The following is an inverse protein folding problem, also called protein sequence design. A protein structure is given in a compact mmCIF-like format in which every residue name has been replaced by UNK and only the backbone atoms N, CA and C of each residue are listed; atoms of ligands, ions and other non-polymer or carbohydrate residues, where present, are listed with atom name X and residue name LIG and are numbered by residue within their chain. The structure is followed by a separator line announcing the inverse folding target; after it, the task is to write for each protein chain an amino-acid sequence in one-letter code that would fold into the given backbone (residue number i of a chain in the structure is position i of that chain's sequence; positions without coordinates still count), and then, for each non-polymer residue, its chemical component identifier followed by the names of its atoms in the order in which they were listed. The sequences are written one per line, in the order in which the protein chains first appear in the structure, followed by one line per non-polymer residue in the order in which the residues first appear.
data_IF_953878603495
#
_entry.id   IF_953878603495
#
_cell.length_a   1.000
_cell.length_b   1.000
_cell.length_c   1.000
_cell.angle_alpha   90.00
_cell.angle_beta   90.00
_cell.angle_gamma   90.00
#
_symmetry.space_group_name_H-M   'P 1'
#
loop_
_entity.id
_entity.type
_entity.pdbx_description
1 polymer ?
#
# COMPACT_ATOMS: atom_id res chain seq x y z
N UNK A 1 -5.12 -49.92 -9.55
CA UNK A 1 -6.51 -48.61 -8.71
C UNK A 1 -6.62 -48.20 -7.54
N UNK A 2 -6.66 -49.09 -6.70
CA UNK A 2 -6.68 -49.43 -4.76
C UNK A 2 -5.52 -48.51 -4.47
N UNK A 3 -3.99 -49.23 -4.90
CA UNK A 3 -2.94 -48.52 -4.21
C UNK A 3 -2.81 -46.91 -4.92
N UNK A 4 -3.27 -46.58 -5.91
CA UNK A 4 -3.57 -44.83 -6.69
C UNK A 4 -4.15 -43.71 -5.72
N UNK A 5 -5.21 -44.29 -5.48
CA UNK A 5 -6.38 -43.73 -4.17
C UNK A 5 -5.57 -43.61 -2.64
N UNK A 6 -4.92 -44.97 -2.19
CA UNK A 6 -4.22 -44.51 -0.98
C UNK A 6 -3.42 -43.45 -1.25
N UNK A 7 -2.24 -43.65 -2.61
CA UNK A 7 -1.18 -42.32 -2.46
C UNK A 7 -1.57 -41.23 -2.43
N UNK A 8 -3.15 -41.28 -3.39
CA UNK A 8 -3.49 -39.58 -3.32
C UNK A 8 -4.06 -39.22 -2.08
N UNK A 9 -4.67 -40.27 -1.67
CA UNK A 9 -5.23 -39.67 -0.23
C UNK A 9 -4.17 -39.28 0.53
N UNK A 10 -2.87 -40.29 0.74
CA UNK A 10 -1.99 -39.78 1.81
C UNK A 10 -1.03 -38.73 1.75
N UNK A 11 -0.95 -38.25 0.12
CA UNK A 11 -0.33 -37.21 -0.06
C UNK A 11 -1.47 -35.78 0.39
N UNK A 12 -2.50 -36.47 0.05
CA UNK A 12 -3.77 -34.84 0.21
C UNK A 12 -3.93 -34.52 2.11
N UNK A 13 -3.44 -35.71 3.19
CA UNK A 13 -3.67 -35.46 4.53
C UNK A 13 -2.43 -35.31 4.67
N UNK A 14 -0.83 -35.39 3.96
CA UNK A 14 0.46 -34.52 4.61
C UNK A 14 0.07 -33.53 3.77
N UNK A 15 -0.32 -32.72 2.73
CA UNK A 15 -0.31 -31.32 2.67
C UNK A 15 -1.30 -30.40 3.43
N UNK A 16 -2.80 -31.34 3.88
CA UNK A 16 -3.68 -30.70 5.00
C UNK A 16 -2.94 -30.48 6.31
N UNK A 17 -1.75 -31.34 6.34
CA UNK A 17 -1.26 -31.19 8.24
C UNK A 17 -0.24 -30.59 8.35
N UNK A 18 0.56 -30.20 7.12
CA UNK A 18 1.85 -29.09 6.62
C UNK A 18 1.28 -27.65 6.84
N UNK A 19 -0.38 -27.44 5.94
CA UNK A 19 -0.80 -26.02 5.82
C UNK A 19 -1.40 -26.31 7.35
N UNK A 20 -2.04 -26.79 8.33
CA UNK A 20 -2.19 -27.04 9.15
C UNK A 20 -0.84 -26.47 10.21
N UNK A 21 -0.26 -26.68 10.31
CA UNK A 21 1.23 -26.58 10.94
C UNK A 21 1.71 -25.22 10.44
N UNK A 22 1.65 -24.77 9.36
CA UNK A 22 2.35 -23.56 9.11
C UNK A 22 0.89 -22.64 9.97
N UNK A 23 -0.26 -22.67 9.36
CA UNK A 23 -1.20 -21.74 10.30
C UNK A 23 -1.11 -21.79 11.44
N UNK A 24 -0.95 -22.64 12.82
CA UNK A 24 -0.30 -22.89 13.87
C UNK A 24 0.84 -21.76 13.98
N UNK A 25 1.46 -22.08 13.56
CA UNK A 25 2.87 -21.32 13.52
C UNK A 25 3.19 -19.80 13.09
N UNK A 26 2.12 -19.57 12.16
CA UNK A 26 1.76 -18.16 11.72
C UNK A 26 0.98 -17.66 12.84
N UNK A 27 0.27 -17.93 13.03
CA UNK A 27 -0.39 -17.37 14.12
C UNK A 27 -0.13 -17.37 15.67
N UNK A 28 0.74 -18.10 16.57
CA UNK A 28 1.24 -18.16 17.14
C UNK A 28 1.94 -16.84 17.12
N UNK A 29 3.30 -16.52 16.13
CA UNK A 29 3.83 -15.78 15.77
C UNK A 29 3.41 -13.99 15.65
N UNK A 30 2.20 -14.32 15.34
CA UNK A 30 0.73 -12.80 15.27
C UNK A 30 0.56 -12.57 16.80
N UNK A 31 0.27 -13.63 17.44
CA UNK A 31 -0.31 -13.75 18.72
C UNK A 31 1.04 -12.81 19.80
N UNK A 32 2.15 -13.12 19.52
CA UNK A 32 3.93 -12.71 19.89
C UNK A 32 3.61 -11.15 19.27
N UNK A 33 3.33 -11.25 18.24
CA UNK A 33 3.72 -9.71 17.83
C UNK A 33 2.75 -8.83 18.30
N UNK A 34 1.50 -9.38 18.65
CA UNK A 34 0.24 -8.76 19.08
C UNK A 34 0.55 -8.08 20.47
N UNK A 35 1.33 -8.93 21.35
CA UNK A 35 1.58 -8.88 22.77
C UNK A 35 2.88 -7.40 22.71
N UNK A 36 3.35 -7.70 21.98
CA UNK A 36 4.52 -5.82 21.80
C UNK A 36 3.84 -5.26 20.55
N UNK A 37 3.02 -4.93 20.37
CA UNK A 37 2.37 -3.70 19.88
C UNK A 37 2.81 -2.50 20.21
N UNK A 38 2.50 -2.33 21.72
CA UNK A 38 2.50 -1.41 22.49
C UNK A 38 3.76 -0.54 22.26
N UNK A 39 4.64 -1.26 22.41
CA UNK A 39 6.36 -0.99 22.05
C UNK A 39 6.24 -0.51 20.77
N UNK A 40 6.15 -1.24 19.71
CA UNK A 40 6.02 -0.78 18.73
C UNK A 40 5.20 0.77 18.52
N UNK A 41 4.33 0.68 19.01
CA UNK A 41 4.06 2.31 18.86
C UNK A 41 4.15 3.27 19.68
N UNK A 42 5.03 2.98 20.60
CA UNK A 42 6.07 4.11 21.49
C UNK A 42 7.42 4.54 20.90
N UNK A 43 7.75 3.16 20.18
CA UNK A 43 9.12 3.74 19.24
C UNK A 43 9.00 4.46 17.94
N UNK A 44 7.66 4.37 17.38
CA UNK A 44 7.03 5.81 16.35
C UNK A 44 7.05 6.72 17.16
N UNK A 45 6.08 6.88 18.42
CA UNK A 45 5.85 8.00 18.95
C UNK A 45 7.22 8.74 18.99
N UNK A 46 7.99 8.14 19.34
CA UNK A 46 9.57 8.32 20.23
C UNK A 46 9.82 9.36 19.05
N UNK A 47 10.27 8.81 17.34
CA UNK A 47 10.74 9.18 16.13
C UNK A 47 9.69 10.53 15.98
N UNK A 48 8.63 10.42 16.06
CA UNK A 48 7.72 11.93 15.59
C UNK A 48 7.86 12.40 16.62
N UNK A 49 8.14 12.68 17.77
CA UNK A 49 8.87 13.59 18.86
C UNK A 49 10.09 14.23 18.50
N UNK A 50 11.00 13.09 18.07
CA UNK A 50 12.81 13.42 17.92
C UNK A 50 12.57 14.20 16.56
N UNK A 51 11.71 14.36 15.62
CA UNK A 51 11.62 15.40 14.31
C UNK A 51 10.64 16.25 14.39
N UNK A 52 10.27 16.26 15.42
CA UNK A 52 9.30 17.52 15.87
C UNK A 52 10.07 18.31 16.51
N UNK A 53 11.10 17.61 17.91
CA UNK A 53 11.77 18.55 18.45
C UNK A 53 13.35 19.12 17.46
N UNK A 54 13.58 18.46 16.34
CA UNK A 54 14.63 19.21 15.42
C UNK A 54 13.59 20.07 14.62
N UNK A 55 12.60 20.35 14.44
CA UNK A 55 11.69 21.31 13.65
C UNK A 55 11.95 22.41 14.20
N UNK A 56 11.29 22.53 15.86
CA UNK A 56 11.21 23.50 16.63
C UNK A 56 12.39 24.33 16.82
N UNK A 57 13.62 23.69 16.75
CA UNK A 57 15.08 24.05 17.56
C UNK A 57 16.27 24.59 16.44
N UNK A 58 15.53 24.56 15.03
CA UNK A 58 16.90 25.08 14.04
C UNK A 58 16.17 26.24 13.02
N UNK A 59 17.39 27.23 13.01
CA UNK A 59 16.55 28.16 11.83
C UNK A 59 16.51 27.18 10.35
N UNK A 60 15.72 26.11 9.80
CA UNK A 60 15.81 25.67 8.63
C UNK A 60 15.12 26.35 7.27
N UNK A 61 15.63 26.13 6.48
CA UNK A 61 15.40 26.78 5.15
C UNK A 61 13.96 26.00 4.78
N UNK A 62 13.29 26.78 4.31
CA UNK A 62 12.13 26.01 3.46
C UNK A 62 11.82 24.67 2.72
N UNK A 63 13.25 24.22 2.22
CA UNK A 63 13.89 22.92 1.39
C UNK A 63 13.86 22.10 2.85
N UNK A 64 14.27 22.68 3.79
CA UNK A 64 14.42 21.41 4.62
C UNK A 64 13.62 21.39 5.61
N UNK A 65 12.22 21.70 5.92
CA UNK A 65 11.36 21.94 6.90
C UNK A 65 10.49 20.76 5.59
N UNK A 66 10.49 21.28 4.59
CA UNK A 66 9.53 20.14 3.31
C UNK A 66 10.03 18.70 3.64
N UNK A 67 11.14 18.33 3.79
CA UNK A 67 12.07 17.09 3.71
C UNK A 67 11.64 16.50 5.10
N UNK A 68 11.58 17.49 6.11
CA UNK A 68 11.19 16.74 7.79
C UNK A 68 10.13 16.87 7.67
N UNK A 69 9.05 17.39 7.24
CA UNK A 69 7.79 17.24 7.36
C UNK A 69 7.36 16.11 6.33
N UNK A 70 8.03 16.06 5.12
CA UNK A 70 7.83 14.33 4.54
C UNK A 70 7.80 13.72 5.34
N UNK A 71 9.25 13.38 6.27
CA UNK A 71 9.43 12.18 7.06
C UNK A 71 8.45 12.48 7.96
N UNK A 72 7.55 12.90 8.45
CA UNK A 72 6.38 12.97 9.73
C UNK A 72 5.28 12.57 8.73
N UNK A 73 4.94 13.01 7.60
CA UNK A 73 4.00 12.65 6.96
C UNK A 73 4.33 10.83 6.27
N UNK A 74 5.63 10.28 6.21
CA UNK A 74 6.15 9.31 6.70
C UNK A 74 5.33 8.54 7.56
N UNK A 75 5.65 8.52 8.98
CA UNK A 75 5.29 8.22 10.06
C UNK A 75 3.96 8.29 10.56
N UNK A 76 3.04 9.23 9.89
CA UNK A 76 1.95 9.25 10.54
C UNK A 76 0.61 8.62 9.51
N UNK A 77 0.93 8.86 8.04
CA UNK A 77 0.22 8.04 7.07
C UNK A 77 -0.46 6.48 7.88
N UNK A 78 0.58 5.84 8.16
CA UNK A 78 -0.66 4.04 8.87
C UNK A 78 -1.15 4.26 9.79
N UNK A 79 -1.32 5.36 10.71
CA UNK A 79 -2.16 5.52 11.77
C UNK A 79 -3.13 6.82 12.35
N UNK A 80 -2.42 8.29 11.50
CA UNK A 80 -2.99 9.23 12.50
C UNK A 80 -3.49 10.07 10.65
N UNK A 81 -4.19 10.12 9.94
CA UNK A 81 -5.00 10.75 8.79
C UNK A 81 -4.77 12.11 8.78
N UNK A 82 -5.56 12.50 10.28
CA UNK A 82 -5.83 14.17 10.47
C UNK A 82 -4.43 14.54 10.35
N UNK A 83 -2.95 14.49 11.37
CA UNK A 83 -1.87 14.81 11.65
C UNK A 83 -1.12 14.78 9.88
N UNK A 84 -1.72 13.67 9.20
CA UNK A 84 -0.83 13.52 7.62
C UNK A 84 -1.62 14.70 6.93
N UNK A 85 -2.27 14.92 6.84
CA UNK A 85 -3.16 16.08 5.89
C UNK A 85 -2.80 17.26 6.36
N UNK A 86 -2.47 17.22 7.44
CA UNK A 86 -1.90 18.82 8.11
C UNK A 86 -0.18 19.13 8.05
N UNK A 87 0.63 18.05 7.52
CA UNK A 87 1.83 18.17 7.55
C UNK A 87 2.12 18.65 5.73
N UNK A 88 0.78 17.59 4.91
CA UNK A 88 0.63 17.89 3.89
C UNK A 88 0.17 19.39 3.26
N UNK A 89 -0.56 19.93 4.03
CA UNK A 89 -0.93 21.26 3.80
C UNK A 89 0.55 22.51 3.95
N UNK A 90 1.45 22.39 4.57
CA UNK A 90 2.27 22.63 5.24
C UNK A 90 3.10 22.60 3.93
N UNK A 91 3.62 21.48 3.63
CA UNK A 91 4.36 21.05 2.48
C UNK A 91 3.64 21.92 1.48
N UNK A 92 2.42 21.89 0.72
CA UNK A 92 1.85 22.73 -0.29
C UNK A 92 2.59 24.26 0.08
N UNK A 93 2.23 24.80 1.50
CA UNK A 93 2.43 25.90 1.74
C UNK A 93 4.14 26.40 1.45
N UNK A 94 4.64 25.34 1.87
CA UNK A 94 6.54 25.45 1.32
C UNK A 94 6.89 25.86 -0.04
N UNK A 95 6.19 24.42 -0.64
CA UNK A 95 6.26 24.62 -1.89
C UNK A 95 5.78 25.69 -3.09
N UNK A 96 5.07 25.84 -2.00
CA UNK A 96 4.49 27.72 -2.68
C UNK A 96 5.22 28.60 -3.03
N UNK A 97 5.92 28.90 -1.59
CA UNK A 97 6.92 29.85 -1.08
C UNK A 97 8.31 29.87 -1.82
N UNK A 98 8.60 28.32 -1.98
CA UNK A 98 10.16 28.39 -3.06
C UNK A 98 9.63 28.65 -4.36
N UNK A 99 8.43 28.35 -4.95
CA UNK A 99 7.89 28.42 -6.22
C UNK A 99 8.36 27.55 -6.83
N UNK A 100 8.57 25.66 -6.56
CA UNK A 100 8.70 24.79 -6.52
C UNK A 100 7.54 23.77 -6.89
N UNK A 101 7.36 23.72 -8.43
CA UNK A 101 6.24 22.89 -8.75
C UNK A 101 6.17 21.46 -8.71
N UNK A 102 7.54 21.00 -8.63
CA UNK A 102 7.78 19.08 -8.33
C UNK A 102 7.13 18.88 -6.86
N UNK A 103 7.46 19.53 -6.28
CA UNK A 103 6.82 19.38 -4.60
C UNK A 103 5.50 20.01 -4.08
N UNK A 104 5.07 20.93 -5.09
CA UNK A 104 3.75 21.82 -5.01
C UNK A 104 2.57 20.16 -5.71
N UNK A 105 3.23 19.69 -6.75
CA UNK A 105 2.13 19.10 -7.16
C UNK A 105 2.42 17.36 -6.36
N UNK A 106 3.57 17.36 -6.30
CA UNK A 106 4.02 15.72 -5.23
C UNK A 106 2.95 15.52 -3.97
N UNK A 107 3.03 16.93 -3.21
CA UNK A 107 2.32 17.20 -1.91
C UNK A 107 0.90 17.25 -2.62
N UNK A 108 0.23 17.37 -3.55
CA UNK A 108 -0.90 17.75 -3.93
C UNK A 108 -1.71 16.05 -3.84
N UNK A 109 -0.65 15.73 -5.15
CA UNK A 109 -1.04 14.30 -5.36
C UNK A 109 -1.03 13.29 -4.13
N UNK A 110 -0.41 13.42 -3.15
CA UNK A 110 -0.39 12.67 -1.74
C UNK A 110 -1.63 12.72 -1.34
N UNK A 111 -1.71 14.11 -1.04
CA UNK A 111 -3.10 14.61 -0.45
C UNK A 111 -4.66 14.32 -0.96
N UNK A 112 -4.71 14.20 -2.45
CA UNK A 112 -5.71 13.89 -3.32
C UNK A 112 -5.78 11.93 -2.85
N UNK A 113 -4.85 10.87 -3.11
CA UNK A 113 -4.38 9.82 -2.33
C UNK A 113 -4.87 9.84 -1.20
N UNK A 114 -4.76 9.84 0.14
CA UNK A 114 -4.98 10.29 1.08
C UNK A 114 -6.56 10.70 1.40
N UNK A 115 -6.86 11.86 0.57
CA UNK A 115 -8.37 11.90 0.93
C UNK A 115 -9.28 11.18 0.20
N UNK A 116 -8.86 10.33 -0.96
CA UNK A 116 -9.79 9.19 -1.78
C UNK A 116 -9.88 7.82 -0.46
N UNK A 117 -8.75 7.83 0.32
CA UNK A 117 -8.44 6.50 1.40
C UNK A 117 -9.62 6.78 2.75
N UNK A 118 -10.07 8.30 2.78
CA UNK A 118 -10.62 8.61 3.66
C UNK A 118 -12.25 8.83 3.35
N UNK A 119 -12.57 8.78 1.89
CA UNK A 119 -14.04 8.83 1.22
C UNK A 119 -14.26 10.27 0.95
N UNK A 120 -13.33 11.34 1.15
CA UNK A 120 -13.20 12.97 1.06
C UNK A 120 -12.99 13.05 -0.69
N UNK A 121 -13.82 12.82 -1.40
CA UNK A 121 -13.71 12.54 -2.76
C UNK A 121 -13.51 13.74 -3.67
N UNK A 122 -14.22 14.32 -2.84
CA UNK A 122 -14.62 16.41 -3.91
C UNK A 122 -13.37 16.87 -3.64
N UNK A 123 -12.91 16.68 -2.58
CA UNK A 123 -11.40 17.32 -2.03
C UNK A 123 -10.17 16.50 -2.60
N UNK A 124 -10.56 15.50 -2.88
CA UNK A 124 -9.54 14.68 -4.01
C UNK A 124 -9.23 14.74 -5.03
N UNK A 125 -10.80 14.90 -5.39
CA UNK A 125 -10.66 15.60 -7.22
C UNK A 125 -9.79 16.82 -7.39
N UNK A 126 -10.37 17.60 -6.52
CA UNK A 126 -10.52 18.78 -6.41
C UNK A 126 -8.69 19.28 -6.24
N UNK A 127 -8.46 18.40 -5.72
CA UNK A 127 -6.67 18.23 -5.36
C UNK A 127 -5.76 17.82 -6.83
N UNK A 128 -6.29 16.69 -7.26
CA UNK A 128 -6.11 16.26 -8.64
C UNK A 128 -6.48 17.41 -9.96
N UNK A 129 -7.24 18.11 -9.71
CA UNK A 129 -7.21 19.35 -10.59
C UNK A 129 -6.41 20.38 -10.34
N UNK A 130 -5.85 20.74 -9.53
CA UNK A 130 -4.63 21.49 -9.39
C UNK A 130 -3.36 21.28 -9.32
N UNK A 131 -3.17 19.83 -10.22
CA UNK A 131 -1.72 19.32 -10.41
C UNK A 131 -1.19 19.58 -12.39
N UNK A 132 -0.78 20.48 -11.96
CA UNK A 132 0.22 20.62 -13.57
C UNK A 132 1.00 19.07 -13.93
N UNK A 133 0.27 18.66 -14.84
CA UNK A 133 0.33 17.30 -16.01
C UNK A 133 1.32 17.00 -16.21
N UNK A 134 2.09 18.98 -17.31
CA UNK A 134 2.96 18.67 -18.24
C UNK A 134 4.22 19.38 -17.44
N UNK A 135 3.81 19.15 -16.31
CA UNK A 135 5.26 19.81 -15.34
C UNK A 135 5.64 18.34 -14.65
N UNK A 136 4.85 17.40 -14.90
CA UNK A 136 5.43 15.91 -13.65
C UNK A 136 6.74 15.44 -14.57
N UNK A 137 7.41 14.86 -13.76
CA UNK A 137 8.52 13.65 -14.05
C UNK A 137 7.39 12.51 -14.40
N UNK A 138 8.61 11.50 -14.73
CA UNK A 138 7.96 10.01 -14.53
C UNK A 138 7.49 9.47 -13.53
N UNK A 139 8.31 9.59 -12.38
CA UNK A 139 7.72 8.88 -11.41
C UNK A 139 5.98 9.88 -10.82
N UNK A 140 6.41 10.90 -10.61
CA UNK A 140 5.19 11.95 -10.46
C UNK A 140 4.01 11.75 -11.07
N UNK A 141 4.24 11.03 -12.54
CA UNK A 141 3.06 10.94 -13.74
C UNK A 141 2.42 9.40 -12.96
N UNK A 142 2.86 8.45 -12.79
CA UNK A 142 2.61 7.37 -12.04
C UNK A 142 2.14 7.76 -10.59
N UNK A 143 2.57 8.42 -9.68
CA UNK A 143 1.84 8.58 -8.65
C UNK A 143 0.44 9.61 -8.78
N UNK A 144 0.30 10.40 -9.82
CA UNK A 144 -0.79 10.83 -10.09
C UNK A 144 -1.87 9.83 -10.56
N UNK A 145 -1.18 8.99 -11.71
CA UNK A 145 -2.50 7.87 -12.49
C UNK A 145 -2.45 6.85 -10.82
N UNK A 146 -1.81 6.96 -10.14
CA UNK A 146 -1.81 5.90 -9.26
C UNK A 146 -3.49 6.58 -8.10
N UNK A 147 -3.45 7.97 -7.54
CA UNK A 147 -4.45 8.83 -7.01
C UNK A 147 -5.47 8.99 -7.58
N UNK A 148 -5.23 8.98 -9.26
CA UNK A 148 -6.24 8.95 -9.90
C UNK A 148 -7.20 7.57 -10.11
N UNK A 149 -6.15 6.22 -9.88
CA UNK A 149 -7.14 4.62 -10.02
C UNK A 149 -7.69 4.97 -8.63
N UNK A 150 -6.68 5.27 -7.64
CA UNK A 150 -7.72 5.29 -6.41
C UNK A 150 -9.12 6.04 -5.95
N UNK A 151 -8.78 7.16 -6.45
CA UNK A 151 -10.32 8.25 -6.23
C UNK A 151 -11.31 7.12 -7.06
N UNK A 152 -11.13 6.86 -8.25
CA UNK A 152 -12.10 6.36 -9.21
C UNK A 152 -12.18 4.68 -8.70
N UNK A 153 -11.44 3.71 -8.23
CA UNK A 153 -11.78 2.63 -8.07
C UNK A 153 -12.73 2.71 -6.32
N UNK A 154 -12.57 3.97 -5.77
CA UNK A 154 -13.40 3.75 -4.71
C UNK A 154 -15.09 5.16 -5.46
N UNK A 155 -14.66 5.45 -5.64
CA UNK A 155 -16.31 5.67 -6.28
C UNK A 155 -16.75 5.14 -6.95
N UNK A 156 -16.63 3.99 -7.53
CA UNK A 156 -17.45 2.74 -8.32
C UNK A 156 -17.82 1.81 -6.95
N UNK A 157 -17.39 1.99 -5.90
CA UNK A 157 -17.77 1.06 -4.90
C UNK A 157 -19.06 1.42 -4.42
N UNK A 158 -19.13 3.27 -4.51
CA UNK A 158 -20.61 3.88 -3.41
C UNK A 158 -21.18 3.75 -5.01
N UNK A 159 -20.94 3.50 -5.80
CA UNK A 159 -22.04 4.16 -7.29
C UNK A 159 -22.18 3.21 -8.16
N UNK A 160 -22.21 2.08 -8.24
CA UNK A 160 -22.07 1.07 -8.97
C UNK A 160 -23.46 0.59 -9.65
N UNK A 161 -24.11 1.12 -9.72
CA UNK A 161 -25.47 0.90 -10.56
C UNK A 161 -26.15 2.01 -11.30
N UNK A 162 -24.97 3.44 -11.36
CA UNK A 162 -25.02 4.24 -11.41
C UNK A 162 -24.46 4.76 -13.05
N UNK A 163 -24.79 5.56 -13.72
CA UNK A 163 -23.67 6.40 -14.93
C UNK A 163 -22.65 6.56 -14.31
N UNK A 164 -22.37 7.43 -12.90
CA UNK A 164 -21.51 7.64 -12.44
C UNK A 164 -19.78 6.54 -11.72
N UNK A 165 -20.59 5.53 -11.91
CA UNK A 165 -19.89 4.13 -11.18
C UNK A 165 -19.31 3.29 -12.60
N UNK A 166 -20.42 3.18 -13.65
CA UNK A 166 -19.85 3.05 -14.87
C UNK A 166 -18.30 3.45 -15.09
N UNK A 167 -18.60 4.99 -15.23
CA UNK A 167 -17.45 6.16 -15.60
C UNK A 167 -16.64 5.74 -14.87
N UNK A 168 -16.50 5.46 -13.68
CA UNK A 168 -15.62 5.64 -12.54
C UNK A 168 -15.19 4.51 -13.07
N UNK A 169 -15.54 2.91 -13.06
CA UNK A 169 -15.10 1.95 -13.72
C UNK A 169 -14.13 1.68 -14.78
N UNK A 170 -14.62 2.13 -15.42
CA UNK A 170 -14.05 2.91 -17.18
C UNK A 170 -12.26 3.60 -16.73
N UNK A 171 -12.60 4.22 -15.84
CA UNK A 171 -11.30 5.40 -15.33
C UNK A 171 -10.69 4.58 -14.86
N UNK A 172 -10.67 3.44 -13.73
CA UNK A 172 -10.28 2.80 -12.59
C UNK A 172 -9.26 1.69 -13.98
N UNK A 173 -9.83 1.30 -14.69
CA UNK A 173 -9.25 0.28 -15.85
C UNK A 173 -8.02 0.83 -16.56
N UNK A 174 -8.44 2.32 -17.24
CA UNK A 174 -7.39 3.33 -17.94
C UNK A 174 -6.22 3.48 -17.05
N UNK A 175 -6.58 4.14 -15.96
CA UNK A 175 -5.34 4.38 -15.41
C UNK A 175 -4.52 3.06 -14.61
N UNK A 176 -5.02 2.00 -14.41
CA UNK A 176 -4.27 0.76 -14.15
C UNK A 176 -3.01 0.08 -15.33
N UNK A 177 -4.25 0.63 -16.39
CA UNK A 177 -3.35 0.72 -17.94
C UNK A 177 -1.98 1.48 -18.26
N UNK A 178 -2.12 2.97 -17.95
CA UNK A 178 -1.69 3.74 -17.80
C UNK A 178 -0.23 3.95 -16.90
N UNK A 179 -0.84 3.22 -15.78
CA UNK A 179 0.62 2.63 -14.33
C UNK A 179 0.96 1.73 -15.29
N UNK A 180 1.33 0.73 -15.59
CA UNK A 180 1.42 -0.46 -16.44
C UNK A 180 2.76 0.05 -17.08
N UNK A 181 1.69 0.58 -18.18
CA UNK A 181 2.90 1.37 -19.59
C UNK A 181 3.73 2.11 -19.12
N UNK A 182 3.94 2.82 -17.65
CA UNK A 182 5.06 3.94 -18.03
C UNK A 182 5.82 3.54 -16.47
N UNK A 183 5.45 2.28 -16.12
CA UNK A 183 6.54 1.82 -14.94
C UNK A 183 7.29 0.17 -15.45
N UNK A 184 8.77 0.55 -14.90
CA UNK A 184 9.65 -0.92 -15.38
C UNK A 184 8.52 -2.33 -14.79
N UNK A 185 8.86 -3.40 -15.79
CA UNK A 185 8.43 -4.63 -15.77
C UNK A 185 8.32 -5.42 -14.35
N UNK A 186 9.87 -4.96 -13.68
CA UNK A 186 9.87 -5.92 -12.35
C UNK A 186 9.74 -5.16 -11.08
N UNK A 187 9.20 -3.53 -11.36
CA UNK A 187 9.11 -2.65 -10.57
C UNK A 187 7.77 -3.37 -9.43
N UNK A 188 8.14 -3.08 -7.97
CA UNK A 188 6.84 -3.58 -7.29
C UNK A 188 5.33 -2.89 -7.61
N UNK A 189 5.32 -1.60 -8.16
CA UNK A 189 3.88 -0.82 -8.45
C UNK A 189 3.46 -1.53 -9.99
N UNK A 190 4.77 -1.93 -10.73
CA UNK A 190 4.49 -2.62 -11.87
C UNK A 190 3.38 -4.01 -11.81
N UNK A 191 3.91 -4.90 -10.97
CA UNK A 191 3.75 -5.96 -10.35
C UNK A 191 2.34 -6.22 -9.67
N UNK A 192 1.96 -4.81 -8.72
CA UNK A 192 0.79 -4.71 -8.12
C UNK A 192 -0.41 -4.34 -9.01
N UNK A 193 0.51 -3.63 -10.05
CA UNK A 193 -0.95 -3.29 -11.03
C UNK A 193 -1.38 -4.97 -11.87
N UNK A 194 -0.31 -5.07 -12.38
CA UNK A 194 -0.32 -6.60 -13.31
C UNK A 194 -1.15 -7.07 -12.79
N UNK A 195 -0.88 -7.61 -11.01
CA UNK A 195 -1.76 -8.52 -10.02
C UNK A 195 -2.96 -7.81 -9.67
N UNK A 196 -3.66 -7.16 -9.93
CA UNK A 196 -5.08 -6.03 -10.30
C UNK A 196 -5.75 -6.80 -11.44
N UNK A 197 -4.89 -6.70 -12.38
CA UNK A 197 -5.44 -6.76 -13.89
C UNK A 197 -5.78 -8.50 -13.80
N UNK A 198 -4.71 -9.26 -13.63
CA UNK A 198 -5.31 -10.36 -13.54
C UNK A 198 -6.25 -10.73 -12.59
N UNK A 199 -6.44 -10.86 -11.43
CA UNK A 199 -7.06 -11.02 -10.42
C UNK A 199 -9.03 -10.30 -10.92
N UNK A 200 -8.85 -9.39 -11.82
CA UNK A 200 -10.14 -8.76 -12.39
C UNK A 200 -10.66 -9.45 -13.30
N UNK A 201 -9.44 -9.96 -14.52
CA UNK A 201 -9.71 -10.96 -15.60
C UNK A 201 -10.11 -12.65 -14.91
N UNK A 202 -9.78 -13.00 -14.11
CA UNK A 202 -10.11 -14.23 -13.25
C UNK A 202 -8.90 -14.75 -13.56
N UNK A 203 -7.93 -14.48 -14.02
CA UNK A 203 -6.58 -15.56 -14.69
C UNK A 203 -5.42 -15.76 -12.95
N UNK A 204 -6.39 -16.65 -12.22
CA UNK A 204 -5.78 -16.79 -10.86
C UNK A 204 -4.13 -17.53 -11.08
N UNK A 205 -4.22 -18.21 -12.10
CA UNK A 205 -3.49 -18.62 -12.67
C UNK A 205 -2.10 -17.68 -12.25
N UNK A 206 -2.07 -16.65 -13.08
CA UNK A 206 -1.30 -15.88 -13.40
C UNK A 206 -1.24 -15.11 -11.75
N UNK A 207 -2.26 -14.41 -11.50
CA UNK A 207 -2.60 -13.91 -10.07
C UNK A 207 -1.73 -14.72 -9.21
N UNK A 208 -1.34 -15.73 -9.06
CA UNK A 208 -0.87 -17.00 -7.82
C UNK A 208 0.70 -16.38 -8.07
N UNK A 209 0.71 -16.95 -9.30
CA UNK A 209 2.55 -16.33 -10.08
C UNK A 209 2.94 -15.05 -10.06
N UNK A 210 2.58 -13.81 -10.20
CA UNK A 210 2.69 -12.87 -9.68
C UNK A 210 2.63 -12.11 -8.21
N UNK A 211 1.75 -12.41 -7.26
CA UNK A 211 1.77 -12.45 -6.11
C UNK A 211 3.11 -13.11 -5.11
N UNK A 212 3.16 -14.36 -5.56
CA UNK A 212 4.63 -14.99 -5.45
C UNK A 212 6.18 -14.40 -5.56
N UNK A 213 6.18 -14.17 -6.44
CA UNK A 213 7.30 -13.05 -7.23
C UNK A 213 7.44 -11.55 -5.75
N UNK A 214 6.03 -11.08 -6.10
CA UNK A 214 6.17 -10.07 -5.45
C UNK A 214 6.63 -10.16 -4.09
N UNK A 215 6.08 -11.62 -3.13
CA UNK A 215 6.26 -11.74 -1.94
C UNK A 215 7.97 -12.02 -1.72
N UNK A 216 8.22 -12.78 -2.82
CA UNK A 216 9.83 -13.28 -3.13
C UNK A 216 10.67 -12.48 -3.18
N UNK A 217 10.69 -11.06 -3.62
CA UNK A 217 11.45 -9.93 -3.69
C UNK A 217 11.44 -8.90 -2.96
N UNK A 218 10.01 -8.73 -1.96
CA UNK A 218 10.26 -7.44 -1.19
C UNK A 218 10.94 -8.35 0.40
N UNK A 219 11.30 -6.86 0.79
CA UNK A 219 12.08 -7.58 2.21
C UNK A 219 10.69 -7.71 3.43
N UNK A 220 10.89 -8.90 3.82
CA UNK A 220 9.84 -9.30 5.21
C UNK A 220 10.14 -8.19 5.96
N UNK A 221 8.83 -8.01 6.21
CA UNK A 221 8.65 -6.85 7.72
C UNK A 221 8.79 -5.28 6.73
N UNK A 222 8.81 -5.36 5.65
CA UNK A 222 8.52 -3.47 4.76
C UNK A 222 6.46 -3.79 4.42
N UNK A 223 6.48 -2.43 4.68
CA UNK A 223 4.87 -2.20 4.24
C UNK A 223 4.30 -2.66 2.86
N UNK A 224 5.49 -2.53 2.04
CA UNK A 224 4.90 -3.19 0.66
C UNK A 224 4.50 -4.89 0.73
N UNK A 225 5.50 -5.33 1.34
CA UNK A 225 5.26 -7.08 2.24
C UNK A 225 4.12 -7.24 2.40
N UNK A 226 3.44 -6.66 3.68
CA UNK A 226 2.10 -6.30 3.74
C UNK A 226 1.04 -6.26 2.92
N UNK A 227 1.07 -5.51 2.29
CA UNK A 227 0.42 -5.43 0.91
C UNK A 227 0.32 -6.59 0.28
N UNK A 228 1.56 -6.98 -0.35
CA UNK A 228 1.68 -8.27 -1.35
C UNK A 228 0.92 -9.26 -0.42
N UNK A 229 1.30 -9.62 0.80
CA UNK A 229 1.05 -10.90 1.52
C UNK A 229 -0.69 -10.72 1.31
N UNK A 230 -1.50 -9.21 1.72
CA UNK A 230 -2.70 -9.58 1.30
C UNK A 230 -3.12 -9.74 0.21
N UNK A 231 -2.52 -9.57 -1.28
CA UNK A 231 -3.62 -9.66 -1.99
C UNK A 231 -2.95 -11.13 -2.02
N UNK A 232 -1.66 -11.70 -1.87
CA UNK A 232 -1.73 -13.31 -2.11
C UNK A 232 -2.62 -14.04 -1.37
N UNK A 233 -2.56 -13.88 0.33
CA UNK A 233 -4.36 -14.21 1.02
C UNK A 233 -5.45 -13.93 -0.15
N UNK A 234 -5.73 -12.77 -0.50
CA UNK A 234 -7.05 -12.61 -1.76
C UNK A 234 -7.25 -13.60 -2.82
N UNK A 235 -6.20 -13.43 -3.42
CA UNK A 235 -6.01 -14.56 -4.51
C UNK A 235 -6.44 -16.06 -4.12
N UNK A 236 -5.48 -16.29 -2.93
CA UNK A 236 -5.98 -17.59 -2.52
C UNK A 236 -7.81 -17.91 -1.94
N UNK A 237 -7.97 -16.72 -1.21
CA UNK A 237 -9.28 -16.89 -0.97
C UNK A 237 -10.25 -16.78 -2.24
N UNK A 238 -10.25 -16.28 -3.33
CA UNK A 238 -11.00 -16.37 -4.48
C UNK A 238 -10.56 -17.72 -5.31
N UNK A 239 -9.54 -18.11 -5.00
CA UNK A 239 -9.54 -19.70 -5.52
C UNK A 239 -10.42 -21.00 -4.39
N UNK A 240 -11.43 -20.41 -3.16
CA UNK A 240 -11.49 -20.96 -2.14
C UNK A 240 -10.32 -22.21 -1.62
N UNK A 241 -9.10 -21.67 -1.58
CA UNK A 241 -7.97 -22.29 -0.82
C UNK A 241 -7.61 -21.70 0.93
N UNK A 242 -9.05 -21.51 1.63
CA UNK A 242 -8.91 -21.28 2.93
C UNK A 242 -7.76 -21.62 3.67
N UNK A 243 -7.26 -22.57 3.77
CA UNK A 243 -5.88 -22.51 4.79
C UNK A 243 -4.97 -21.82 4.08
N UNK A 244 -4.62 -21.88 2.31
CA UNK A 244 -3.63 -20.64 2.44
C UNK A 244 -3.47 -19.34 2.22
N UNK A 245 -5.34 -18.90 2.11
CA UNK A 245 -5.60 -17.69 2.44
C UNK A 245 -5.50 -16.85 3.62
N UNK A 246 -5.49 -17.98 4.80
CA UNK A 246 -6.04 -17.68 6.23
C UNK A 246 -4.15 -16.87 6.81
N UNK A 247 -3.41 -18.32 6.28
CA UNK A 247 -1.95 -18.47 6.33
C UNK A 247 -1.49 -17.02 5.99
N UNK A 248 -1.50 -16.00 4.64
CA UNK A 248 -1.30 -15.32 4.93
C UNK A 248 -2.06 -13.98 4.34
N UNK A 249 -2.97 -13.92 5.34
CA UNK A 249 -3.74 -12.77 6.38
C UNK A 249 -3.12 -12.07 7.40
N UNK A 250 -2.75 -14.05 8.11
CA UNK A 250 -1.89 -13.75 9.20
C UNK A 250 -0.53 -13.09 8.90
N UNK A 251 0.07 -13.29 7.87
CA UNK A 251 1.13 -12.88 7.61
C UNK A 251 0.92 -11.26 7.53
N UNK A 252 0.42 -10.96 6.36
CA UNK A 252 -0.17 -9.71 6.11
C UNK A 252 -0.48 -8.46 7.69
N UNK A 253 -1.32 -9.25 8.48
CA UNK A 253 -1.39 -8.76 9.44
C UNK A 253 -0.27 -8.32 10.75
N UNK A 254 0.62 -9.67 10.54
CA UNK A 254 1.87 -9.29 11.58
C UNK A 254 2.90 -8.43 10.84
N UNK A 255 2.92 -8.66 9.16
CA UNK A 255 3.82 -7.49 9.20
C UNK A 255 3.73 -6.10 9.02
N UNK A 256 2.14 -5.85 8.72
CA UNK A 256 2.00 -4.69 9.04
C UNK A 256 1.56 -4.06 10.35
N UNK A 257 1.92 -4.80 11.76
CA UNK A 257 2.11 -4.13 13.03
C UNK A 257 3.56 -4.28 13.09
N UNK A 258 4.40 -5.03 12.47
CA UNK A 258 6.13 -4.70 12.96
C UNK A 258 6.42 -3.98 12.12
N UNK A 259 6.16 -3.42 10.67
CA UNK A 259 6.19 -2.72 10.04
C UNK A 259 6.30 -1.04 10.38
N UNK A 260 5.75 -0.92 11.51
CA UNK A 260 6.16 0.42 12.43
C UNK A 260 7.78 0.79 13.09
N UNK A 261 8.16 -0.75 13.25
CA UNK A 261 9.04 -0.64 13.91
C UNK A 261 10.84 -0.41 12.71
N UNK A 262 10.54 -1.01 11.46
CA UNK A 262 11.19 -0.91 10.39
C UNK A 262 11.85 0.18 9.90
N UNK A 263 11.13 0.86 10.26
CA UNK A 263 11.63 2.78 9.26
C UNK A 263 12.97 3.33 10.25
N UNK A 264 13.12 2.25 11.28
CA UNK A 264 14.32 3.05 11.75
C UNK A 264 15.98 2.21 11.08
N UNK A 265 16.12 0.85 11.13
CA UNK A 265 16.97 0.87 10.36
C UNK A 265 17.77 1.10 9.31
N UNK A 266 17.12 1.76 8.59
CA UNK A 266 17.57 1.84 6.98
C UNK A 266 18.23 3.49 6.87
N UNK A 267 17.90 4.32 8.14
CA UNK A 267 18.46 5.42 8.48
C UNK A 267 20.31 5.41 8.83
N UNK A 268 20.88 4.48 9.47
CA UNK A 268 21.45 4.14 10.27
C UNK A 268 22.77 3.89 9.39
#
# INVERSE_FOLDING_TARGET
MRNLLSTVLLLAATLAASAQNDLKSVLSQLDATLSHRDSYIAGREQRIESLKNILRKSDFSDAQRYILNQQLIDEYTPYQADSTIDYLYRNIALATRMNDAGHLNESRIQLAYLYSSAGIYLEAANMLKLVDTTALDRRQLVDYYIARHKLNDELQLYSHDSAQGHESWRLTVIYAQLIVENTEPESVTHLNFRLRQAIGARDYPQAVEISERLCSTLQPLSREYAEASYMRALVADLMDDTPTAQVWFARSAMTDIRSEEHTSELQS
#
